data_IF_966490251620
#
_entry.id   IF_966490251620
#
_cell.length_a   1.000
_cell.length_b   1.000
_cell.length_c   1.000
_cell.angle_alpha   90.00
_cell.angle_beta   90.00
_cell.angle_gamma   90.00
#
_symmetry.space_group_name_H-M   'P 1'
#
loop_
_entity.id
_entity.type
_entity.pdbx_description
1 polymer ?
#
# COMPACT_ATOMS: atom_id res chain seq x y z
N UNK A 1 14.27 10.67 -6.98
CA UNK A 1 13.04 9.95 -7.52
C UNK A 1 12.94 10.90 -9.18
N UNK A 2 12.43 12.46 -8.56
CA UNK A 2 12.32 12.93 -10.15
C UNK A 2 13.60 12.60 -10.99
N UNK A 3 14.96 12.84 -10.82
CA UNK A 3 16.37 12.50 -11.09
C UNK A 3 15.78 10.92 -12.07
N UNK A 4 15.59 10.13 -11.45
CA UNK A 4 14.93 8.61 -12.16
C UNK A 4 13.69 8.97 -13.23
N UNK A 5 12.70 9.68 -12.65
CA UNK A 5 11.94 9.78 -13.64
C UNK A 5 12.08 10.42 -15.01
N UNK A 6 13.39 11.72 -14.96
CA UNK A 6 14.13 12.38 -16.18
C UNK A 6 14.77 11.68 -16.70
N UNK A 7 15.49 10.75 -16.33
CA UNK A 7 16.43 9.79 -17.34
C UNK A 7 15.38 8.74 -18.25
N UNK A 8 14.35 8.23 -17.56
CA UNK A 8 13.53 7.57 -18.02
C UNK A 8 13.06 8.10 -19.37
N UNK A 9 12.62 8.92 -18.92
CA UNK A 9 11.75 10.25 -20.34
C UNK A 9 12.62 10.37 -21.50
N UNK A 10 14.58 10.51 -21.21
CA UNK A 10 14.95 10.85 -21.88
C UNK A 10 15.55 9.66 -22.43
N UNK A 11 15.88 8.44 -22.22
CA UNK A 11 15.60 7.15 -22.52
C UNK A 11 14.20 6.79 -23.22
N UNK A 12 13.73 7.40 -23.58
CA UNK A 12 12.04 7.00 -24.35
C UNK A 12 11.29 6.32 -23.79
N UNK A 13 11.70 5.80 -22.53
CA UNK A 13 10.92 4.66 -21.86
C UNK A 13 9.65 4.83 -21.51
N UNK A 14 8.58 4.35 -21.72
CA UNK A 14 7.45 3.67 -21.63
C UNK A 14 6.86 3.16 -19.96
N UNK A 15 7.96 3.35 -19.05
CA UNK A 15 7.39 2.50 -18.03
C UNK A 15 7.14 3.37 -16.55
N UNK A 16 6.31 3.03 -15.60
CA UNK A 16 5.81 3.26 -14.38
C UNK A 16 7.07 3.14 -13.47
N UNK A 17 7.18 3.97 -12.60
CA UNK A 17 7.69 3.86 -11.70
C UNK A 17 7.29 3.78 -10.23
N UNK A 18 7.23 2.67 -9.50
CA UNK A 18 6.97 2.20 -8.52
C UNK A 18 7.80 2.52 -7.07
N UNK A 19 6.93 3.75 -6.40
CA UNK A 19 8.06 4.00 -5.18
C UNK A 19 7.35 3.73 -4.03
N UNK A 20 7.95 2.30 -3.14
CA UNK A 20 7.62 2.49 -1.96
C UNK A 20 7.99 2.62 -0.88
N UNK A 21 6.37 3.36 0.04
CA UNK A 21 7.31 4.13 1.17
C UNK A 21 6.60 3.34 2.23
N UNK A 22 7.22 3.07 3.25
CA UNK A 22 6.94 2.25 4.01
C UNK A 22 6.64 3.23 5.33
N UNK A 23 5.45 2.80 6.02
CA UNK A 23 4.78 3.60 7.09
C UNK A 23 5.96 3.73 8.57
N UNK A 24 6.30 4.93 8.98
CA UNK A 24 7.42 4.88 10.35
C UNK A 24 7.03 3.38 11.22
N UNK A 25 7.92 3.05 11.64
CA UNK A 25 7.87 1.80 12.53
C UNK A 25 7.10 1.78 14.03
N UNK A 26 6.92 2.94 14.29
CA UNK A 26 6.10 3.57 15.53
C UNK A 26 4.54 3.54 15.41
N UNK A 27 4.77 3.65 14.00
CA UNK A 27 2.99 3.63 13.25
C UNK A 27 2.66 2.70 12.64
N UNK A 28 3.17 1.69 12.39
CA UNK A 28 3.01 0.93 11.69
C UNK A 28 2.40 -0.44 12.70
N UNK A 29 1.07 -1.45 11.94
CA UNK A 29 0.44 -2.19 12.87
C UNK A 29 1.34 -3.52 13.24
N UNK A 30 1.34 -3.83 14.44
CA UNK A 30 2.02 -5.27 14.94
C UNK A 30 2.37 -6.32 14.25
N UNK A 31 3.29 -6.55 13.69
CA UNK A 31 3.47 -7.48 12.15
C UNK A 31 2.91 -9.10 12.72
N UNK A 32 2.81 -9.43 14.13
CA UNK A 32 2.59 -11.27 14.27
C UNK A 32 0.59 -10.65 14.40
N UNK A 33 0.34 -9.82 14.84
CA UNK A 33 -1.07 -9.58 15.00
C UNK A 33 -1.82 -9.77 13.46
N UNK A 34 -1.20 -8.47 12.52
CA UNK A 34 -1.13 -7.99 10.96
C UNK A 34 -1.57 -9.68 10.53
N UNK A 35 0.02 -10.97 10.74
CA UNK A 35 0.32 -11.73 9.58
C UNK A 35 -0.90 -13.23 10.23
N UNK A 36 -1.38 -12.87 11.00
CA UNK A 36 -2.34 -13.69 12.03
C UNK A 36 -3.72 -13.69 10.97
N UNK A 37 -3.83 -12.29 11.03
CA UNK A 37 -5.74 -12.08 10.81
C UNK A 37 -5.06 -12.13 9.09
N UNK A 38 -4.06 -11.51 8.47
CA UNK A 38 -4.23 -12.12 7.09
C UNK A 38 -3.88 -13.53 6.86
N UNK A 39 -3.67 -14.42 7.38
CA UNK A 39 -3.55 -16.08 7.10
C UNK A 39 -5.01 -16.49 7.52
N UNK A 40 -5.55 -16.31 8.55
CA UNK A 40 -7.22 -16.26 8.54
C UNK A 40 -7.92 -16.11 7.49
N UNK A 41 -7.85 -14.38 6.78
CA UNK A 41 -8.55 -13.97 5.76
C UNK A 41 -8.67 -14.76 4.64
N UNK A 42 -6.96 -15.29 4.22
CA UNK A 42 -6.58 -16.07 3.09
C UNK A 42 -6.98 -17.45 3.36
N UNK A 43 -7.18 -18.25 4.52
CA UNK A 43 -8.25 -19.39 4.41
C UNK A 43 -9.50 -19.14 4.29
N UNK A 44 -10.26 -18.29 4.69
CA UNK A 44 -11.52 -17.86 4.66
C UNK A 44 -11.92 -17.64 2.92
N UNK A 45 -10.65 -16.69 2.52
CA UNK A 45 -11.07 -16.47 1.03
C UNK A 45 -11.52 -17.66 0.02
N UNK A 46 -9.93 -19.42 0.52
CA UNK A 46 -10.16 -20.28 0.14
C UNK A 46 -10.99 -21.15 0.10
N UNK A 47 -11.81 -21.21 1.69
CA UNK A 47 -13.14 -22.31 1.73
C UNK A 47 -13.96 -21.50 1.16
N UNK A 48 -14.36 -19.66 1.14
CA UNK A 48 -15.71 -19.68 0.13
C UNK A 48 -15.66 -19.84 -1.12
N UNK A 49 -14.51 -20.77 -2.05
CA UNK A 49 -14.29 -20.06 -2.92
C UNK A 49 -13.91 -18.79 -3.89
N UNK A 50 -13.93 -18.05 -2.91
CA UNK A 50 -13.48 -16.94 -3.74
C UNK A 50 -12.10 -16.48 -4.55
N UNK A 51 -11.68 -16.08 -5.47
CA UNK A 51 -11.05 -15.82 -6.92
C UNK A 51 -11.34 -14.80 -7.65
N UNK A 52 -9.80 -14.88 -7.89
CA UNK A 52 -9.62 -13.30 -9.36
C UNK A 52 -9.91 -12.33 -8.43
N UNK A 53 -10.70 -11.07 -9.23
CA UNK A 53 -10.72 -10.11 -9.08
C UNK A 53 -11.55 -9.44 -7.21
N UNK A 54 -12.46 -11.03 -6.88
CA UNK A 54 -13.04 -10.78 -5.55
C UNK A 54 -12.29 -10.96 -4.01
N UNK A 55 -11.08 -11.55 -4.40
CA UNK A 55 -10.06 -11.64 -3.46
C UNK A 55 -9.82 -10.55 -2.31
N UNK A 56 -9.22 -8.75 -3.09
CA UNK A 56 -8.88 -8.23 -2.56
C UNK A 56 -9.85 -7.68 -2.07
N UNK A 57 -11.13 -7.16 -1.98
CA UNK A 57 -12.49 -6.62 -1.72
C UNK A 57 -12.60 -7.66 -0.77
N UNK A 58 -12.55 -8.67 -0.79
CA UNK A 58 -13.08 -9.43 0.35
C UNK A 58 -12.00 -9.48 1.74
N UNK A 59 -10.40 -9.73 0.93
CA UNK A 59 -9.49 -9.25 2.16
C UNK A 59 -9.54 -8.20 2.81
N UNK A 60 -9.71 -7.07 2.31
CA UNK A 60 -10.06 -5.98 3.02
C UNK A 60 -10.97 -5.57 3.93
N UNK A 61 -12.27 -6.62 3.04
CA UNK A 61 -13.44 -6.39 4.57
C UNK A 61 -13.15 -7.16 5.82
N UNK A 62 -12.48 -8.10 5.41
CA UNK A 62 -12.33 -8.76 6.33
C UNK A 62 -11.11 -8.75 7.14
N UNK A 63 -10.26 -7.71 6.90
CA UNK A 63 -8.82 -7.28 7.94
C UNK A 63 -9.62 -6.74 8.29
N UNK A 64 -10.41 -5.57 8.04
CA UNK A 64 -11.19 -4.23 8.32
C UNK A 64 -11.98 -5.03 9.46
N UNK A 65 -12.78 -5.60 9.66
CA UNK A 65 -13.74 -5.86 10.54
C UNK A 65 -13.16 -7.26 11.45
N UNK A 66 -12.02 -7.74 11.13
CA UNK A 66 -11.33 -8.51 12.23
C UNK A 66 -9.96 -8.04 13.07
N UNK A 67 -9.49 -6.69 12.64
CA UNK A 67 -8.66 -6.06 13.15
C UNK A 67 -9.06 -4.60 14.05
N UNK A 68 -10.32 -4.59 14.65
CA UNK A 68 -10.92 -3.97 15.80
C UNK A 68 -10.48 -2.22 15.49
N UNK A 69 -10.83 -2.33 14.03
CA UNK A 69 -10.43 -0.71 13.81
C UNK A 69 -8.75 -0.16 13.34
N UNK A 70 -7.73 -1.36 13.99
CA UNK A 70 -6.73 -0.93 14.00
C UNK A 70 -6.01 -0.99 12.67
N UNK A 71 -6.58 -1.56 11.73
CA UNK A 71 -5.91 -2.02 10.08
C UNK A 71 -6.85 -0.39 9.05
N UNK A 72 -7.37 0.20 9.68
CA UNK A 72 -8.38 1.64 9.20
C UNK A 72 -7.78 2.79 9.56
N UNK A 73 -6.89 2.65 10.90
CA UNK A 73 -6.17 3.79 11.18
C UNK A 73 -4.95 3.16 10.64
N UNK A 74 -4.13 2.22 10.65
CA UNK A 74 -2.87 2.15 9.99
C UNK A 74 -2.55 2.85 8.49
N UNK A 75 -4.43 2.24 7.74
CA UNK A 75 -4.36 2.58 6.49
C UNK A 75 -4.24 3.77 6.34
N UNK A 76 -5.04 4.78 7.26
CA UNK A 76 -4.55 5.75 7.17
C UNK A 76 -3.61 6.55 7.28
N UNK A 77 -2.94 6.43 8.30
CA UNK A 77 -1.67 7.11 8.48
C UNK A 77 -0.57 6.96 7.01
N UNK A 78 -0.68 5.33 6.30
CA UNK A 78 -0.19 4.87 4.96
C UNK A 78 -0.37 5.76 4.24
N UNK A 79 -1.55 6.14 3.88
CA UNK A 79 -2.31 7.42 2.97
C UNK A 79 -1.72 8.59 3.61
N UNK A 80 -1.63 9.24 4.57
CA UNK A 80 -0.85 10.65 4.27
C UNK A 80 0.44 10.80 4.04
N UNK A 81 1.06 9.68 4.43
CA UNK A 81 2.61 9.46 4.55
C UNK A 81 2.64 9.49 2.79
N UNK A 82 2.19 8.34 2.15
CA UNK A 82 2.28 8.41 0.42
C UNK A 82 2.09 9.59 -0.25
N UNK A 83 1.04 10.36 0.61
CA UNK A 83 0.64 11.43 0.04
C UNK A 83 1.62 12.57 0.06
N UNK A 84 2.32 12.65 1.07
CA UNK A 84 3.44 13.62 1.49
C UNK A 84 4.44 13.51 0.76
N UNK A 85 5.13 12.37 0.29
CA UNK A 85 5.94 11.85 -0.46
C UNK A 85 5.71 11.92 -1.92
N UNK A 86 4.33 11.72 -2.55
CA UNK A 86 4.03 11.90 -4.13
C UNK A 86 4.24 13.35 -3.86
N UNK A 87 3.46 14.45 -3.01
CA UNK A 87 4.08 16.49 -2.96
C UNK A 87 5.42 16.43 -3.15
N UNK A 88 5.95 16.06 -2.20
CA UNK A 88 7.90 16.03 -2.36
C UNK A 88 8.34 16.03 -3.89
N UNK A 89 7.80 14.50 -4.28
CA UNK A 89 8.41 14.27 -5.25
C UNK A 89 7.91 14.96 -7.03
N UNK A 90 6.42 15.42 -6.90
CA UNK A 90 5.89 16.63 -8.22
C UNK A 90 6.37 18.07 -7.89
N UNK A 91 6.78 18.17 -6.48
CA UNK A 91 7.49 19.73 -6.15
C UNK A 91 8.89 19.32 -7.18
N UNK A 92 9.74 18.27 -6.80
CA UNK A 92 11.22 18.62 -7.07
C UNK A 92 10.88 18.06 -8.53
N UNK A 93 9.96 17.59 -9.57
CA UNK A 93 9.72 17.55 -10.88
C UNK A 93 9.55 18.76 -11.45
N UNK A 94 8.91 19.53 -11.12
CA UNK A 94 8.34 20.72 -10.96
C UNK A 94 9.37 22.41 -11.34
N UNK A 95 10.57 21.21 -10.02
CA UNK A 95 11.56 22.65 -10.14
C UNK A 95 12.83 22.57 -11.43
N UNK A 96 12.55 21.07 -12.32
CA UNK A 96 13.35 20.45 -13.21
C UNK A 96 13.84 21.34 -14.47
#
# INVERSE_FOLDING_TARGET
VASIMSSRDSLGLRSGLIVANPVPADQQWDPITHDRILAQALHEAHEAGIRGHDVTPFLLAYIQHNSAGESLKVNLDLVTNNVAVALAIATAWTKR
#
